data_IF_112624961182
#
_entry.id   IF_112624961182
#
_cell.length_a   1.000
_cell.length_b   1.000
_cell.length_c   1.000
_cell.angle_alpha   90.00
_cell.angle_beta   90.00
_cell.angle_gamma   90.00
#
_symmetry.space_group_name_H-M   'P 1'
#
loop_
_entity.id
_entity.type
_entity.pdbx_description
1 polymer ?
#
# COMPACT_ATOMS: atom_id res chain seq x y z
N UNK A 1 -12.45 -9.49 -3.32
CA UNK A 1 -13.78 -8.90 -2.83
C UNK A 1 -14.41 -8.94 -1.60
N UNK A 2 -14.22 -9.99 -1.15
CA UNK A 2 -14.62 -10.42 0.38
C UNK A 2 -14.26 -9.19 1.54
N UNK A 3 -12.96 -9.16 1.39
CA UNK A 3 -12.38 -8.25 2.50
C UNK A 3 -12.79 -6.79 2.36
N UNK A 4 -13.24 -6.50 1.30
CA UNK A 4 -13.66 -5.13 1.07
C UNK A 4 -14.99 -5.17 2.33
N UNK A 5 -15.72 -5.70 3.05
CA UNK A 5 -16.54 -6.07 3.73
C UNK A 5 -16.83 -6.54 5.12
N UNK A 6 -15.88 -7.15 5.12
CA UNK A 6 -15.10 -7.37 6.49
C UNK A 6 -14.19 -6.77 7.32
N UNK A 7 -13.06 -5.90 6.49
CA UNK A 7 -11.91 -5.20 6.80
C UNK A 7 -10.80 -6.03 7.79
N UNK A 8 -10.97 -7.41 7.71
CA UNK A 8 -10.07 -8.63 8.24
C UNK A 8 -8.77 -8.18 7.86
N UNK A 9 -8.12 -7.95 6.61
CA UNK A 9 -6.94 -7.74 6.07
C UNK A 9 -7.09 -5.96 6.12
N UNK A 10 -5.48 -5.70 6.41
CA UNK A 10 -5.40 -3.86 5.83
C UNK A 10 -4.78 -3.64 4.55
N UNK A 11 -5.04 -2.81 3.52
CA UNK A 11 -4.73 -2.51 2.13
C UNK A 11 -3.09 -1.92 2.27
N UNK A 12 -2.89 -1.81 2.03
CA UNK A 12 -1.68 -0.05 2.07
C UNK A 12 -0.81 -0.60 0.39
N UNK A 13 -1.07 0.99 -0.01
CA UNK A 13 -0.90 1.27 -1.22
C UNK A 13 0.35 1.92 -1.51
N UNK A 14 1.03 1.45 -2.35
CA UNK A 14 2.82 2.10 -1.56
C UNK A 14 3.05 3.10 -3.21
N UNK A 15 1.89 3.29 -3.62
CA UNK A 15 2.12 4.69 -4.72
C UNK A 15 2.35 5.92 -3.96
N UNK A 16 2.82 6.89 -4.87
CA UNK A 16 2.66 8.34 -4.33
C UNK A 16 1.20 8.82 -3.99
N UNK A 17 0.85 9.52 -3.07
CA UNK A 17 -0.12 10.08 -2.59
C UNK A 17 -1.00 10.62 -3.89
N UNK A 18 -0.79 11.36 -4.71
CA UNK A 18 -1.08 11.63 -5.79
C UNK A 18 -1.77 10.59 -6.91
N UNK A 19 -1.02 9.58 -7.01
CA UNK A 19 -1.66 8.31 -7.63
C UNK A 19 -2.94 7.73 -6.75
N UNK A 20 -2.68 7.67 -5.50
CA UNK A 20 -3.58 6.96 -4.61
C UNK A 20 -4.97 7.64 -4.60
N UNK A 21 -4.89 9.18 -4.92
CA UNK A 21 -6.09 9.77 -5.06
C UNK A 21 -6.54 10.25 -6.00
N UNK A 22 -6.07 9.86 -7.50
CA UNK A 22 -6.31 9.47 -8.89
C UNK A 22 -6.24 10.80 -9.36
N UNK A 23 -4.68 11.76 -9.11
CA UNK A 23 -4.05 12.97 -9.67
C UNK A 23 -3.37 12.37 -10.54
N UNK A 24 -3.10 12.95 -11.70
CA UNK A 24 -1.84 12.99 -12.71
C UNK A 24 -1.80 11.08 -12.81
N UNK A 25 -2.97 10.54 -13.19
CA UNK A 25 -2.74 9.15 -13.68
C UNK A 25 -2.38 9.21 -14.77
N UNK A 26 -0.86 8.48 -15.51
CA UNK A 26 -0.79 8.55 -16.79
C UNK A 26 -0.36 7.05 -16.86
N UNK A 27 -0.68 5.71 -15.96
CA UNK A 27 -0.16 4.38 -16.11
C UNK A 27 -0.93 3.65 -16.09
N UNK A 28 -2.17 3.81 -15.26
CA UNK A 28 -3.25 2.98 -15.62
C UNK A 28 -4.65 3.53 -16.15
N UNK A 29 -5.59 2.23 -16.58
CA UNK A 29 -6.77 3.29 -17.40
C UNK A 29 -7.80 4.33 -16.27
N UNK A 30 -7.67 3.69 -15.09
CA UNK A 30 -8.32 4.67 -13.77
C UNK A 30 -7.91 5.70 -12.96
N UNK A 31 -7.74 6.56 -12.44
CA UNK A 31 -6.72 6.92 -11.04
C UNK A 31 -7.52 6.61 -10.03
N UNK A 32 -7.01 6.77 -9.08
CA UNK A 32 -7.69 6.32 -7.39
C UNK A 32 -7.18 5.05 -7.22
N UNK A 33 -8.10 4.33 -5.77
CA UNK A 33 -7.59 3.38 -5.31
C UNK A 33 -8.33 2.39 -4.79
N UNK A 34 -8.28 1.16 -4.29
CA UNK A 34 -8.82 0.67 -3.86
C UNK A 34 -9.76 0.89 -2.50
N UNK A 35 -11.25 0.57 -2.37
CA UNK A 35 -12.05 1.25 -0.80
C UNK A 35 -11.33 1.16 0.44
N UNK A 36 -11.28 1.32 1.43
CA UNK A 36 -10.38 1.00 2.20
C UNK A 36 -9.07 0.80 2.47
N UNK A 37 -8.52 1.16 1.50
CA UNK A 37 -6.66 1.07 1.25
C UNK A 37 -6.13 2.21 2.22
N UNK A 38 -4.68 2.00 3.09
CA UNK A 38 -4.29 3.01 3.32
C UNK A 38 -2.73 3.24 2.30
N UNK A 39 -2.49 4.81 2.32
CA UNK A 39 -1.51 5.01 1.66
C UNK A 39 0.33 5.64 2.10
N UNK A 40 1.06 4.71 1.85
CA UNK A 40 2.06 4.87 2.09
C UNK A 40 3.04 4.84 1.00
N UNK A 41 3.79 5.85 0.60
CA UNK A 41 4.30 5.91 -0.41
C UNK A 41 5.78 5.37 -0.42
N UNK A 42 6.39 4.41 -0.98
CA UNK A 42 7.42 3.49 -1.01
C UNK A 42 8.76 4.33 -0.36
N UNK A 43 8.88 5.63 -0.96
CA UNK A 43 9.82 6.17 -0.28
C UNK A 43 9.89 6.85 0.94
N UNK A 44 8.95 7.04 1.53
CA UNK A 44 8.81 6.93 3.12
C UNK A 44 9.62 6.10 3.79
N UNK A 45 9.95 4.76 3.35
CA UNK A 45 10.71 3.80 3.69
C UNK A 45 12.39 4.16 3.70
N UNK A 46 12.74 5.44 3.13
CA UNK A 46 13.99 5.32 2.75
C UNK A 46 14.56 6.66 3.59
N UNK A 47 16.01 6.69 3.33
CA UNK A 47 16.42 8.19 3.58
C UNK A 47 16.82 8.49 2.53
N UNK A 48 17.30 10.14 2.73
CA UNK A 48 17.21 10.63 1.35
C UNK A 48 18.48 10.53 0.58
N UNK A 49 19.15 9.53 1.00
CA UNK A 49 20.86 8.74 0.33
C UNK A 49 20.08 7.85 -0.13
N UNK A 50 18.76 7.37 0.17
CA UNK A 50 18.45 6.02 -0.70
C UNK A 50 18.32 4.80 0.26
N UNK A 51 19.20 4.56 1.55
CA UNK A 51 18.81 3.48 2.20
C UNK A 51 17.45 3.21 3.00
N UNK A 52 17.47 2.30 3.42
CA UNK A 52 16.35 2.24 4.22
C UNK A 52 16.79 2.80 5.54
N UNK A 53 15.39 3.55 6.21
CA UNK A 53 15.50 4.14 7.58
C UNK A 53 15.84 2.93 8.61
N UNK A 54 16.05 3.34 9.70
CA UNK A 54 16.54 2.30 10.72
C UNK A 54 15.07 1.43 10.86
N UNK A 55 15.55 0.41 12.16
CA UNK A 55 14.64 -0.74 12.29
C UNK A 55 13.21 -0.09 13.17
N UNK A 56 13.82 0.79 14.33
CA UNK A 56 13.05 1.55 15.33
C UNK A 56 12.11 2.07 14.64
N UNK A 57 12.72 3.12 13.77
CA UNK A 57 11.99 3.91 12.93
C UNK A 57 11.02 3.71 11.69
N UNK A 58 11.16 2.61 11.59
CA UNK A 58 9.96 1.71 10.29
C UNK A 58 9.01 1.28 11.38
N UNK A 59 9.88 0.75 12.54
CA UNK A 59 8.24 0.18 13.29
C UNK A 59 7.82 1.16 13.78
N UNK A 60 8.15 2.49 14.25
CA UNK A 60 7.30 3.32 14.79
C UNK A 60 5.97 3.84 13.99
N UNK A 61 6.63 4.01 12.72
CA UNK A 61 5.98 4.50 11.32
C UNK A 61 4.82 3.43 11.14
N UNK A 62 5.09 2.64 11.08
CA UNK A 62 4.66 1.24 10.44
C UNK A 62 3.04 0.92 11.48
N UNK A 63 3.78 1.46 12.70
CA UNK A 63 2.62 0.95 13.96
C UNK A 63 1.57 2.28 13.69
N UNK A 64 2.56 3.60 13.72
CA UNK A 64 1.40 4.50 13.65
C UNK A 64 0.62 4.41 12.23
N UNK A 65 0.81 3.70 11.27
CA UNK A 65 0.05 3.38 10.21
C UNK A 65 -0.91 2.68 10.30
N UNK A 66 -0.71 1.30 11.36
CA UNK A 66 -1.43 0.42 11.13
C UNK A 66 -2.39 0.24 12.70
N UNK A 67 -2.17 0.81 13.31
CA UNK A 67 -2.56 1.04 15.05
C UNK A 67 -2.46 -0.33 15.22
N UNK A 68 -3.52 -1.20 15.61
CA UNK A 68 -3.53 -2.73 16.39
C UNK A 68 -3.58 -3.62 15.54
N UNK A 69 -3.52 -3.45 14.11
CA UNK A 69 -3.62 -4.97 13.32
C UNK A 69 -2.26 -4.98 13.31
N UNK A 70 -1.80 -6.70 13.19
CA UNK A 70 -0.76 -7.71 13.07
C UNK A 70 -0.20 -7.37 12.10
N UNK A 71 0.92 -7.62 11.60
CA UNK A 71 1.26 -7.43 9.81
C UNK A 71 1.03 -8.95 8.81
N UNK A 72 0.93 -9.44 10.10
CA UNK A 72 0.21 -10.55 9.12
C UNK A 72 -1.07 -10.66 8.63
N UNK A 73 -1.90 -9.42 9.03
CA UNK A 73 -3.06 -9.03 8.52
C UNK A 73 -3.11 -7.83 7.22
N UNK A 74 -1.82 -7.75 6.99
CA UNK A 74 -1.49 -6.58 6.04
C UNK A 74 -1.32 -7.08 4.56
N UNK A 75 -1.79 -6.62 3.46
CA UNK A 75 -1.98 -6.98 2.34
C UNK A 75 -1.03 -5.71 1.77
N UNK A 76 0.01 -5.70 0.84
CA UNK A 76 0.89 -5.02 0.36
C UNK A 76 0.77 -4.45 -1.38
N UNK A 77 0.50 -3.77 -2.00
CA UNK A 77 -0.06 -3.67 -3.23
C UNK A 77 0.45 -2.21 -3.79
N UNK A 78 1.20 -2.12 -5.15
CA UNK A 78 1.12 -0.75 -5.76
C UNK A 78 0.32 -0.58 -7.52
N UNK A 79 1.31 -0.19 -8.12
CA UNK A 79 0.76 -0.26 -10.10
C UNK A 79 0.29 -1.56 -10.11
N UNK A 80 1.60 -2.63 -10.15
CA UNK A 80 1.84 -3.31 -11.04
C UNK A 80 2.62 -4.66 -10.21
N UNK A 81 2.50 -4.75 -8.79
CA UNK A 81 3.30 -5.40 -7.56
C UNK A 81 4.61 -5.41 -7.05
N UNK A 82 5.37 -4.26 -8.28
CA UNK A 82 6.79 -4.18 -7.85
C UNK A 82 7.15 -3.85 -6.61
N UNK A 83 6.95 -2.17 -6.59
CA UNK A 83 7.47 -1.11 -5.39
C UNK A 83 6.62 -1.86 -3.89
N UNK A 84 5.76 -3.15 -4.32
CA UNK A 84 5.36 -3.30 -2.70
C UNK A 84 6.42 -4.43 -2.36
N UNK A 85 7.03 -4.85 -3.07
CA UNK A 85 8.17 -5.78 -2.27
C UNK A 85 9.15 -4.53 -1.15
N UNK A 86 9.16 -3.72 -1.72
CA UNK A 86 9.73 -2.56 -0.72
C UNK A 86 9.36 -2.46 0.32
N UNK A 87 8.00 -2.71 0.12
CA UNK A 87 7.26 -2.50 1.93
C UNK A 87 7.48 -3.44 2.62
N UNK A 88 7.18 -4.98 2.01
CA UNK A 88 7.68 -6.20 2.71
C UNK A 88 9.13 -6.07 3.07
N UNK A 89 10.38 -5.64 2.22
CA UNK A 89 11.44 -5.86 3.02
C UNK A 89 11.27 -4.68 4.21
N UNK A 90 11.00 -3.26 4.27
CA UNK A 90 10.73 -2.30 5.24
C UNK A 90 10.14 -2.60 6.36
N UNK A 91 9.31 -3.83 6.34
CA UNK A 91 8.83 -4.60 7.69
C UNK A 91 9.17 -5.03 7.64
N UNK A 92 10.48 -5.84 7.30
CA UNK A 92 10.95 -7.29 7.61
C UNK A 92 12.17 -6.92 8.49
N UNK A 93 12.80 -5.17 8.30
CA UNK A 93 13.87 -4.67 9.04
C UNK A 93 13.19 -4.31 10.08
N UNK A 94 11.72 -4.00 10.03
CA UNK A 94 11.40 -3.41 10.74
C UNK A 94 10.52 -4.53 12.50
N UNK A 95 11.12 -5.74 11.82
CA UNK A 95 10.61 -6.61 12.54
C UNK A 95 8.63 -7.03 13.08
N UNK A 96 8.22 -6.72 11.63
CA UNK A 96 7.02 -6.88 11.82
C UNK A 96 6.66 -7.92 9.52
N UNK A 97 7.45 -9.13 10.40
CA UNK A 97 7.33 -10.22 9.04
C UNK A 97 5.42 -10.65 9.09
N UNK A 98 5.44 -11.26 7.62
CA UNK A 98 4.54 -12.01 7.40
C UNK A 98 3.20 -11.44 6.48
N UNK A 99 3.52 -9.90 6.42
CA UNK A 99 2.71 -9.42 5.30
C UNK A 99 2.39 -9.85 4.29
N UNK A 100 1.89 -9.74 3.67
CA UNK A 100 1.25 -10.49 1.96
C UNK A 100 1.13 -9.22 1.02
N UNK A 101 1.83 -10.02 -0.28
CA UNK A 101 1.62 -9.33 -1.43
C UNK A 101 0.38 -9.43 -2.39
N UNK A 102 -0.19 -8.57 -2.95
CA UNK A 102 -1.03 -8.72 -3.70
C UNK A 102 -0.56 -7.76 -5.40
N UNK A 103 -0.04 -9.28 -5.92
CA UNK A 103 0.94 -8.69 -7.10
C UNK A 103 0.08 -8.32 -8.50
N UNK A 104 -0.97 -8.61 -8.55
CA UNK A 104 -2.22 -7.93 -9.49
C UNK A 104 -2.27 -6.39 -9.59
N UNK A 105 -2.27 -5.95 -8.20
CA UNK A 105 -2.36 -4.70 -7.57
C UNK A 105 -3.31 -3.72 -8.11
N UNK A 106 -2.66 -2.51 -8.52
CA UNK A 106 -3.86 -1.21 -8.86
C UNK A 106 -4.25 -1.50 -10.41
N UNK A 107 -2.93 -2.13 -11.34
CA UNK A 107 -3.41 -2.38 -12.68
C UNK A 107 -4.36 -3.60 -13.00
N UNK A 108 -4.27 -4.45 -12.04
CA UNK A 108 -5.16 -5.42 -12.10
C UNK A 108 -6.56 -5.42 -11.54
N UNK A 109 -6.53 -4.27 -10.66
CA UNK A 109 -8.09 -4.17 -10.02
C UNK A 109 -8.69 -2.87 -10.10
N UNK A 110 -8.09 -1.92 -11.35
CA UNK A 110 -8.59 -1.12 -12.24
C UNK A 110 -9.17 -1.56 -13.83
N UNK A 111 -9.00 -3.06 -14.09
CA UNK A 111 -9.21 -3.49 -15.60
C UNK A 111 -10.48 -4.17 -15.31
N UNK A 112 -11.24 -4.36 -14.33
CA UNK A 112 -12.39 -4.71 -14.19
C UNK A 112 -12.95 -3.55 -13.76
N UNK A 113 -13.79 -3.17 -14.58
CA UNK A 113 -14.99 -1.75 -14.41
C UNK A 113 -16.07 -2.18 -13.25
N UNK A 114 -16.37 -2.90 -12.93
CA UNK A 114 -17.31 -3.79 -12.13
C UNK A 114 -16.64 -3.73 -10.46
N UNK A 115 -15.69 -3.45 -10.55
CA UNK A 115 -14.48 -3.41 -8.86
C UNK A 115 -14.86 -1.71 -9.16
N UNK A 116 -14.85 -1.72 -7.39
CA UNK A 116 -15.41 -0.31 -6.79
C UNK A 116 -13.61 0.81 -6.84
N UNK A 117 -13.98 1.97 -6.86
CA UNK A 117 -12.64 2.80 -6.80
C UNK A 117 -13.11 4.13 -6.58
N UNK A 118 -12.17 4.51 -5.55
CA UNK A 118 -12.15 5.21 -4.86
C UNK A 118 -11.26 6.72 -5.15
N UNK A 119 -11.93 7.86 -5.83
CA UNK A 119 -11.31 8.76 -6.02
C UNK A 119 -10.93 9.98 -5.31
N UNK A 120 -9.86 10.67 -4.79
CA UNK A 120 -10.42 11.73 -3.79
C UNK A 120 -11.70 12.65 -4.29
N UNK A 121 -12.75 12.46 -3.00
CA UNK A 121 -13.69 14.02 -3.21
C UNK A 121 -13.65 13.81 -1.52
N UNK A 122 -13.25 14.61 -0.91
CA UNK A 122 -13.59 15.17 0.46
C UNK A 122 -12.22 14.05 1.67
#
# INVERSE_FOLDING_TARGET
MRNLETREYTLIDARSAGRYRGENETLDAVGGHIPGALNRFFQDNLTSDGHFKSAPVLRDEFNVLLGDKPAQQVILQCGSGVTACLHALAMEIAGLPGAMLYPGSWSEWCSDPERPVVTASS
#
